data_IF_998401230307
#
_entry.id   IF_998401230307
#
_cell.length_a   1.000
_cell.length_b   1.000
_cell.length_c   1.000
_cell.angle_alpha   90.00
_cell.angle_beta   90.00
_cell.angle_gamma   90.00
#
_symmetry.space_group_name_H-M   'P 1'
#
loop_
_entity.id
_entity.type
_entity.pdbx_description
1 polymer ?
#
# COMPACT_ATOMS: atom_id res chain seq x y z
N UNK A 1 5.38 15.17 -38.16
CA UNK A 1 4.59 14.15 -37.67
C UNK A 1 5.40 13.14 -38.41
N UNK A 2 6.81 12.58 -37.46
CA UNK A 2 7.75 11.36 -38.49
C UNK A 2 6.97 10.05 -38.25
N UNK A 3 7.41 9.10 -38.78
CA UNK A 3 6.94 7.68 -39.14
C UNK A 3 7.79 6.90 -37.54
N UNK A 4 8.67 7.75 -36.79
CA UNK A 4 8.65 7.11 -35.48
C UNK A 4 8.35 7.60 -34.43
N UNK A 5 7.22 8.62 -34.65
CA UNK A 5 6.22 9.05 -33.24
C UNK A 5 5.25 8.12 -33.62
N UNK A 6 4.77 7.87 -34.76
CA UNK A 6 3.72 6.93 -35.12
C UNK A 6 3.87 5.15 -34.04
N UNK A 7 5.00 5.09 -34.54
CA UNK A 7 5.72 3.62 -33.81
C UNK A 7 5.56 3.48 -32.10
N UNK A 8 5.80 4.74 -31.51
CA UNK A 8 6.45 5.08 -30.18
C UNK A 8 4.48 5.44 -29.39
N UNK A 9 3.32 5.78 -30.56
CA UNK A 9 1.97 5.97 -30.18
C UNK A 9 0.82 4.85 -30.01
N UNK A 10 2.01 3.18 -30.73
CA UNK A 10 0.98 2.01 -30.71
C UNK A 10 1.01 1.44 -29.44
N UNK A 11 2.08 1.57 -28.59
CA UNK A 11 2.63 0.62 -27.25
C UNK A 11 1.86 1.00 -26.12
N UNK A 12 0.88 2.17 -26.18
CA UNK A 12 0.24 2.68 -25.29
C UNK A 12 -1.08 2.34 -25.46
N UNK A 13 -1.66 1.28 -24.33
CA UNK A 13 -2.53 0.61 -23.89
C UNK A 13 -3.19 2.06 -23.31
N UNK A 14 -3.81 2.66 -23.41
CA UNK A 14 -4.56 4.50 -22.71
C UNK A 14 -5.28 3.57 -21.76
N UNK A 15 -5.89 2.27 -21.21
CA UNK A 15 -6.29 1.90 -20.21
C UNK A 15 -5.53 1.53 -19.07
N UNK A 16 -5.77 1.88 -18.12
CA UNK A 16 -4.93 1.47 -16.84
C UNK A 16 -5.28 0.14 -16.82
N UNK A 17 -4.70 -1.23 -16.07
CA UNK A 17 -4.12 -2.25 -16.00
C UNK A 17 -6.06 -2.26 -15.24
N UNK A 18 -7.10 -3.05 -15.05
CA UNK A 18 -8.05 -2.91 -14.30
C UNK A 18 -8.06 -3.50 -12.43
N UNK A 19 -6.71 -3.65 -12.36
CA UNK A 19 -6.36 -4.06 -11.23
C UNK A 19 -4.87 -3.60 -10.65
N UNK A 20 -4.83 -3.39 -9.54
CA UNK A 20 -3.22 -2.74 -9.13
C UNK A 20 -2.27 -3.74 -8.85
N UNK A 21 -1.06 -2.95 -9.49
CA UNK A 21 0.15 -4.32 -9.49
C UNK A 21 0.23 -4.00 -8.03
N UNK A 22 0.25 -5.50 -7.41
CA UNK A 22 0.65 -5.47 -5.66
C UNK A 22 2.20 -5.96 -5.89
N UNK A 23 2.64 -5.23 -5.07
CA UNK A 23 4.20 -5.48 -4.55
C UNK A 23 4.43 -6.08 -3.15
N UNK A 24 5.18 -6.85 -2.69
CA UNK A 24 5.10 -7.22 -1.49
C UNK A 24 6.43 -7.01 -1.17
N UNK A 25 7.12 -6.19 -0.10
CA UNK A 25 8.40 -5.50 0.33
C UNK A 25 8.51 -6.84 1.74
N UNK A 26 9.06 -7.42 1.74
CA UNK A 26 9.63 -8.11 3.11
C UNK A 26 11.40 -8.31 3.47
N UNK A 27 11.98 -9.00 4.53
CA UNK A 27 12.92 -8.98 4.99
C UNK A 27 13.04 -9.56 6.02
N UNK A 28 13.93 -10.52 5.62
CA UNK A 28 14.05 -11.66 6.89
C UNK A 28 14.79 -10.86 8.16
N UNK A 29 15.82 -10.08 8.03
CA UNK A 29 16.33 -9.59 8.71
C UNK A 29 16.01 -7.74 9.03
N UNK A 30 15.55 -7.81 10.22
CA UNK A 30 14.63 -6.79 10.83
C UNK A 30 15.84 -5.45 10.44
N UNK A 31 15.43 -5.05 9.39
CA UNK A 31 16.36 -3.73 9.16
C UNK A 31 15.64 -2.49 7.89
N UNK A 32 16.20 -1.65 8.52
CA UNK A 32 16.05 -0.34 8.35
C UNK A 32 16.01 -0.26 6.27
N UNK A 33 16.77 -1.51 5.62
CA UNK A 33 16.11 -0.80 3.81
C UNK A 33 15.26 -1.26 3.32
N UNK A 34 14.54 -2.28 4.12
CA UNK A 34 12.77 -2.60 3.81
C UNK A 34 12.12 -1.35 3.09
N UNK A 35 11.63 -0.21 4.26
CA UNK A 35 10.99 0.42 4.39
C UNK A 35 11.39 1.64 3.64
N UNK A 36 12.64 2.02 4.03
CA UNK A 36 13.51 2.95 3.07
C UNK A 36 13.19 2.49 1.93
N UNK A 37 13.19 1.43 1.27
CA UNK A 37 13.05 0.70 -0.27
C UNK A 37 11.67 1.08 -0.58
N UNK A 38 10.53 0.78 0.38
CA UNK A 38 8.90 0.76 0.05
C UNK A 38 8.64 2.74 -0.08
N UNK A 39 9.01 3.43 0.43
CA UNK A 39 8.86 4.67 0.62
C UNK A 39 9.80 5.89 -0.97
N UNK A 40 11.01 4.79 -1.29
CA UNK A 40 11.87 5.65 -2.46
C UNK A 40 10.92 4.78 -3.28
N UNK A 41 10.93 3.44 -3.81
CA UNK A 41 10.06 2.99 -4.97
C UNK A 41 8.54 3.66 -4.84
N UNK A 42 7.63 3.99 -3.81
CA UNK A 42 6.31 4.23 -4.03
C UNK A 42 6.44 5.99 -4.37
N UNK A 43 7.63 6.96 -4.09
CA UNK A 43 8.29 7.69 -4.60
C UNK A 43 8.22 8.38 -6.01
N UNK A 44 9.06 7.66 -6.22
CA UNK A 44 9.69 6.69 -7.90
C UNK A 44 8.57 6.80 -8.65
N UNK A 45 7.81 6.04 -8.30
CA UNK A 45 6.57 5.71 -9.03
C UNK A 45 5.43 6.95 -8.69
N UNK A 46 5.27 7.59 -8.53
CA UNK A 46 4.39 8.93 -8.05
C UNK A 46 4.73 9.75 -9.00
N UNK A 47 6.21 9.98 -8.96
CA UNK A 47 6.78 10.93 -9.52
C UNK A 47 6.29 10.82 -11.04
N UNK A 48 6.77 9.83 -11.73
CA UNK A 48 6.37 9.65 -13.06
C UNK A 48 4.89 9.19 -13.34
N UNK A 49 3.82 9.74 -12.20
CA UNK A 49 2.57 9.98 -13.10
C UNK A 49 1.50 8.32 -12.08
N UNK A 50 2.71 7.60 -11.35
CA UNK A 50 1.30 6.36 -10.89
C UNK A 50 0.64 6.63 -9.72
N UNK A 51 -0.54 6.50 -9.62
CA UNK A 51 -1.10 6.38 -8.14
C UNK A 51 -1.13 5.44 -7.01
N UNK A 52 0.00 5.57 -5.89
CA UNK A 52 0.16 4.31 -5.14
C UNK A 52 0.03 4.69 -4.17
N UNK A 53 -0.13 3.32 -3.77
CA UNK A 53 -0.88 3.02 -2.04
C UNK A 53 0.70 2.23 -1.67
N UNK A 54 0.66 2.87 0.00
CA UNK A 54 1.81 2.07 0.75
C UNK A 54 1.02 1.41 1.19
N UNK A 55 0.82 0.26 2.17
CA UNK A 55 -0.02 -0.41 3.39
C UNK A 55 1.05 -0.77 3.73
N UNK A 56 0.81 -0.16 5.22
CA UNK A 56 2.06 -0.50 6.37
C UNK A 56 1.46 -1.36 7.17
N UNK A 57 2.32 -3.05 7.55
CA UNK A 57 2.07 -3.76 7.84
C UNK A 57 3.41 -4.49 8.88
N UNK A 58 3.66 -3.12 9.32
CA UNK A 58 5.18 -3.42 10.47
C UNK A 58 4.20 -2.37 12.08
N UNK A 59 4.17 -3.56 12.96
CA UNK A 59 3.56 -2.53 13.77
C UNK A 59 4.35 -1.72 14.11
N UNK A 60 5.89 -1.51 14.11
CA UNK A 60 6.20 -0.30 14.18
C UNK A 60 6.22 0.84 13.75
N UNK A 61 5.37 0.97 12.25
CA UNK A 61 5.08 1.76 11.66
C UNK A 61 6.22 2.75 11.16
N UNK A 62 7.25 2.27 10.93
CA UNK A 62 8.65 2.84 10.21
C UNK A 62 7.72 3.29 8.84
N UNK A 63 7.42 2.79 8.01
CA UNK A 63 6.61 3.67 6.36
C UNK A 63 5.52 4.79 7.35
N UNK A 64 4.82 4.46 8.02
CA UNK A 64 4.07 5.10 8.25
C UNK A 64 5.11 6.36 8.82
N UNK A 65 5.71 6.42 9.76
CA UNK A 65 6.60 7.69 10.27
C UNK A 65 7.27 8.14 9.08
N UNK A 66 7.84 7.79 8.35
CA UNK A 66 8.67 8.50 7.10
C UNK A 66 8.22 8.97 6.07
N UNK A 67 7.12 8.80 6.37
CA UNK A 67 6.08 9.51 5.59
C UNK A 67 5.07 10.43 5.97
N UNK A 68 5.88 10.82 7.34
CA UNK A 68 5.24 11.70 8.00
C UNK A 68 3.72 11.84 8.72
N UNK A 69 3.19 10.72 8.85
CA UNK A 69 2.12 10.11 9.67
C UNK A 69 2.30 10.29 11.16
N UNK A 70 2.13 11.23 11.77
CA UNK A 70 2.08 11.38 13.60
C UNK A 70 1.50 9.95 13.89
N UNK A 71 1.95 9.09 14.84
CA UNK A 71 1.06 8.36 15.28
C UNK A 71 -0.36 8.52 16.28
N UNK A 72 -0.30 10.33 16.55
CA UNK A 72 -1.33 10.46 16.92
C UNK A 72 -2.97 11.00 15.62
N UNK A 73 -2.41 10.74 14.39
CA UNK A 73 -2.82 10.82 13.92
C UNK A 73 -3.92 9.41 13.06
N UNK A 74 -3.33 8.32 13.41
CA UNK A 74 -3.44 7.12 13.17
C UNK A 74 -4.87 6.44 14.20
N UNK A 75 -6.07 7.23 13.58
CA UNK A 75 -7.46 6.79 14.32
C UNK A 75 -7.70 5.66 13.59
N UNK A 76 -7.73 5.03 12.47
CA UNK A 76 -7.67 4.10 11.65
C UNK A 76 -6.32 3.69 10.97
N UNK A 77 -6.18 2.24 11.34
CA UNK A 77 -5.25 1.34 10.94
C UNK A 77 -5.49 0.48 10.07
N UNK A 78 -4.22 0.10 9.55
CA UNK A 78 -4.25 -1.10 9.32
C UNK A 78 -4.97 -2.52 10.14
N UNK A 79 -4.27 -2.55 11.17
CA UNK A 79 -5.18 -3.18 12.04
C UNK A 79 -6.75 -2.87 12.03
N UNK A 80 -7.63 -2.35 11.81
CA UNK A 80 -8.86 -2.11 12.42
C UNK A 80 -9.56 -2.85 10.81
N UNK A 81 -8.71 -2.55 9.86
CA UNK A 81 -8.63 -3.44 8.49
C UNK A 81 -8.62 -4.77 8.64
N UNK A 82 -7.83 -5.42 9.21
CA UNK A 82 -7.54 -6.48 9.39
C UNK A 82 -8.20 -7.29 9.96
N UNK A 83 -8.39 -6.67 11.33
CA UNK A 83 -9.96 -7.24 12.16
C UNK A 83 -11.50 -7.19 11.85
N UNK A 84 -11.07 -6.43 10.17
CA UNK A 84 -13.08 -6.48 10.10
C UNK A 84 -13.48 -5.23 9.89
N UNK A 85 -13.22 -4.10 10.95
CA UNK A 85 -13.75 -3.11 11.43
C UNK A 85 -13.90 -1.62 10.81
N UNK A 86 -13.05 -1.70 9.72
CA UNK A 86 -12.86 -0.65 9.07
C UNK A 86 -12.73 -1.34 7.47
N UNK A 87 -13.16 -0.56 6.48
CA UNK A 87 -12.97 -0.60 5.42
C UNK A 87 -11.40 -0.09 4.97
N UNK A 88 -10.64 -0.60 4.19
CA UNK A 88 -8.89 0.08 3.75
C UNK A 88 -9.28 1.50 3.35
N UNK A 89 -10.31 1.77 2.55
CA UNK A 89 -10.38 3.46 2.47
C UNK A 89 -10.63 4.08 3.86
N UNK A 90 -10.78 4.08 4.67
CA UNK A 90 -10.96 4.57 6.04
C UNK A 90 -9.50 4.70 6.72
N UNK A 91 -8.53 3.48 5.98
CA UNK A 91 -7.18 3.65 6.93
C UNK A 91 -6.57 4.39 5.78
N UNK A 92 -6.65 5.00 4.70
CA UNK A 92 -5.86 5.33 3.69
C UNK A 92 -5.82 6.70 3.82
N UNK A 93 -4.72 7.82 3.89
CA UNK A 93 -4.22 9.18 4.05
C UNK A 93 -3.28 9.39 3.15
N UNK A 94 -3.36 11.04 2.66
CA UNK A 94 -2.62 11.70 1.98
C UNK A 94 -1.19 11.79 2.43
N UNK A 95 -0.18 11.44 1.86
CA UNK A 95 1.02 12.06 2.27
C UNK A 95 1.94 13.22 1.60
N UNK A 96 2.73 13.57 1.96
CA UNK A 96 3.14 14.83 1.20
C UNK A 96 4.09 14.71 -0.21
N UNK A 97 4.16 13.82 -0.50
CA UNK A 97 4.33 13.21 -2.28
C UNK A 97 3.12 13.22 -2.65
N UNK A 98 2.57 13.80 -3.71
CA UNK A 98 1.31 13.70 -4.35
C UNK A 98 1.28 12.63 -5.11
N UNK A 99 0.54 12.23 -4.94
CA UNK A 99 -0.07 10.82 -5.53
C UNK A 99 0.21 10.01 -4.99
N UNK A 100 1.11 9.61 -3.77
CA UNK A 100 1.53 8.69 -2.92
C UNK A 100 0.34 8.60 -1.52
N UNK A 101 0.08 7.51 -1.38
CA UNK A 101 -0.84 7.14 0.03
C UNK A 101 -0.82 6.35 0.52
N UNK A 102 -0.56 6.53 1.90
CA UNK A 102 -0.91 5.39 2.73
C UNK A 102 -1.70 4.88 3.56
N UNK A 103 -1.87 3.57 4.07
CA UNK A 103 -2.58 2.89 5.04
C UNK A 103 -1.89 2.37 5.87
N UNK A 104 -2.19 3.59 7.20
CA UNK A 104 -0.96 3.64 8.69
C UNK A 104 -1.51 2.07 9.28
N UNK A 105 -0.18 1.58 9.89
CA UNK A 105 -0.36 0.41 11.18
C UNK A 105 -0.07 1.58 12.49
N UNK A 106 -0.30 0.69 13.23
CA UNK A 106 -0.02 1.10 14.71
C UNK A 106 0.37 -0.40 15.54
N UNK A 107 0.66 -0.09 16.63
CA UNK A 107 1.64 -1.45 17.58
C UNK A 107 0.19 -2.39 17.69
N UNK A 108 -0.69 -2.35 17.53
CA UNK A 108 -1.80 -3.46 17.82
C UNK A 108 -1.57 -4.66 16.68
N UNK A 109 -1.15 -4.40 15.67
CA UNK A 109 -0.65 -5.13 14.98
C UNK A 109 0.01 -6.30 15.45
N UNK A 110 1.01 -6.39 16.42
CA UNK A 110 1.02 -6.92 17.38
C UNK A 110 0.53 -8.33 18.47
N UNK A 111 -0.47 -7.78 18.17
CA UNK A 111 -1.47 -9.06 18.99
C UNK A 111 -2.34 -9.44 17.83
N UNK A 112 -2.17 -9.09 16.70
CA UNK A 112 -3.26 -9.79 15.59
C UNK A 112 -2.95 -10.84 15.18
N UNK A 113 -1.59 -11.79 15.29
CA UNK A 113 -1.61 -12.92 15.11
C UNK A 113 -2.01 -13.89 16.82
N UNK A 114 -2.48 -13.26 17.62
CA UNK A 114 -3.31 -14.13 18.70
C UNK A 114 -4.80 -13.74 18.54
N UNK A 115 -4.78 -12.90 18.34
CA UNK A 115 -6.66 -12.60 17.58
C UNK A 115 -6.97 -13.79 16.13
N UNK A 116 -6.31 -13.41 15.76
CA UNK A 116 -6.57 -14.51 14.48
C UNK A 116 -6.52 -15.78 14.37
N UNK A 117 -4.82 -16.21 14.71
CA UNK A 117 -5.05 -17.88 15.02
C UNK A 117 -4.52 -18.04 14.10
N UNK A 118 -4.39 -17.59 12.21
CA UNK A 118 -3.14 -17.85 11.52
C UNK A 118 -2.77 -16.91 10.16
N UNK A 119 -2.08 -16.85 10.19
CA UNK A 119 -1.05 -16.41 8.82
C UNK A 119 -2.19 -16.21 7.19
N UNK A 120 -3.01 -17.21 7.21
CA UNK A 120 -3.72 -17.34 6.57
C UNK A 120 -5.18 -16.65 6.42
N UNK A 121 -5.84 -16.31 6.87
CA UNK A 121 -6.99 -15.72 7.03
C UNK A 121 -6.15 -13.63 7.12
N UNK A 122 -4.97 -13.51 7.56
CA UNK A 122 -4.50 -12.18 7.14
C UNK A 122 -4.80 -12.01 5.99
N UNK A 123 -4.03 -13.14 4.84
CA UNK A 123 -3.63 -12.79 3.74
C UNK A 123 -5.21 -12.81 2.78
N UNK A 124 -6.11 -13.43 3.25
CA UNK A 124 -7.78 -13.25 2.94
C UNK A 124 -8.16 -11.94 3.18
N UNK A 125 -7.70 -11.91 4.39
CA UNK A 125 -8.64 -10.16 4.80
C UNK A 125 -7.93 -8.71 3.92
N UNK A 126 -6.75 -9.18 3.85
CA UNK A 126 -6.25 -7.80 3.35
C UNK A 126 -6.21 -8.01 1.91
N UNK A 127 -6.77 -9.47 1.06
CA UNK A 127 -6.71 -9.25 -0.01
C UNK A 127 -8.54 -8.98 -0.48
N UNK A 128 -9.21 -9.11 0.12
CA UNK A 128 -10.60 -8.63 0.33
C UNK A 128 -11.06 -7.02 0.54
N UNK A 129 -10.22 -6.45 1.18
CA UNK A 129 -10.11 -5.24 1.25
C UNK A 129 -9.36 -4.58 0.26
N UNK A 130 -7.70 -4.67 -0.16
CA UNK A 130 -7.72 -4.46 -1.87
C UNK A 130 -8.69 -4.75 -2.55
N UNK A 131 -9.49 -5.40 -2.97
CA UNK A 131 -10.06 -5.97 -4.17
C UNK A 131 -11.61 -4.61 -3.79
N UNK A 132 -12.19 -4.88 -2.50
CA UNK A 132 -13.35 -4.20 -2.06
C UNK A 132 -12.60 -2.46 -2.49
N UNK A 133 -11.41 -2.45 -2.01
CA UNK A 133 -11.35 -0.64 -2.38
C UNK A 133 -11.09 -0.80 -4.04
N UNK A 134 -10.57 -1.70 -4.88
CA UNK A 134 -10.40 -1.17 -6.10
C UNK A 134 -11.80 -1.30 -7.11
N UNK A 135 -12.71 -2.29 -6.53
CA UNK A 135 -13.74 -2.14 -7.15
C UNK A 135 -15.06 -0.79 -6.95
N UNK A 136 -14.45 0.04 -6.19
CA UNK A 136 -15.31 1.15 -5.38
C UNK A 136 -14.50 2.33 -5.87
N UNK A 137 -13.49 1.95 -6.30
CA UNK A 137 -12.80 3.48 -6.81
C UNK A 137 -13.15 3.90 -8.51
N UNK A 138 -13.33 4.73 -8.39
CA UNK A 138 -13.81 5.38 -10.29
C UNK A 138 -12.39 5.36 -11.53
N UNK A 139 -12.21 5.63 -12.13
CA UNK A 139 -10.70 5.29 -13.25
C UNK A 139 -9.65 6.42 -12.49
N UNK A 140 -10.49 7.57 -12.03
CA UNK A 140 -9.27 8.61 -11.35
C UNK A 140 -8.70 8.37 -10.68
N UNK A 141 -9.57 7.51 -9.25
CA UNK A 141 -9.06 7.01 -8.17
C UNK A 141 -8.59 5.73 -7.80
N UNK A 142 -8.29 5.18 -9.09
CA UNK A 142 -7.74 4.08 -8.40
C UNK A 142 -6.49 3.89 -8.74
N UNK A 143 -5.56 2.67 -7.52
CA UNK A 143 -4.16 2.81 -7.41
C UNK A 143 -4.16 1.78 -8.67
N UNK A 144 -2.86 2.56 -8.81
CA UNK A 144 -2.24 1.69 -10.58
C UNK A 144 -0.67 0.66 -9.52
N UNK A 145 -0.49 1.10 -8.30
CA UNK A 145 0.76 0.21 -7.51
C UNK A 145 0.07 0.13 -5.75
N UNK A 146 0.40 -1.27 -5.60
CA UNK A 146 0.34 -1.17 -4.19
C UNK A 146 1.38 -1.75 -3.56
N UNK A 147 2.27 -0.99 -2.74
CA UNK A 147 3.25 -1.39 -1.82
C UNK A 147 3.27 -2.43 -0.47
N UNK A 148 2.84 -3.20 -0.14
CA UNK A 148 2.81 -3.51 0.93
C UNK A 148 4.49 -3.84 1.89
N UNK A 149 4.00 -3.31 3.17
CA UNK A 149 5.48 -3.36 3.80
C UNK A 149 4.97 -4.26 5.23
N UNK A 150 5.88 -5.15 4.46
CA UNK A 150 5.80 -6.37 5.67
C UNK A 150 7.15 -6.46 6.82
N UNK A 151 6.95 -6.64 7.73
CA UNK A 151 7.74 -7.32 8.36
C UNK A 151 7.23 -9.03 9.24
N UNK A 152 8.46 -9.66 8.67
CA UNK A 152 8.83 -10.81 8.62
C UNK A 152 9.11 -11.66 10.08
N UNK A 153 9.29 -10.56 11.46
CA UNK A 153 10.00 -10.64 12.47
C UNK A 153 8.37 -11.66 13.11
N UNK A 154 7.24 -11.84 12.94
CA UNK A 154 6.58 -11.55 13.74
C UNK A 154 5.53 -12.64 12.62
N UNK A 155 6.40 -13.84 12.05
CA UNK A 155 5.60 -15.18 11.02
C UNK A 155 6.08 -16.27 12.35
#
# INVERSE_FOLDING_TARGET
MNELDELYQEDRDPTPPPHPRILSLANQKGGVGKTTTAINLGTALAAIGERVLIVDLDPQGNASTGLGIDRRNRNCSTYDVLIGEAPLRDAVVATAVPRLHIASSTMDLSGLELELGQTRDRAFRLRNALQVLNDKADADNSYTYVLIDLSLIHI
#
